data_IF_272508333073
#
_entry.id   IF_272508333073
#
_cell.length_a   1.000
_cell.length_b   1.000
_cell.length_c   1.000
_cell.angle_alpha   90.00
_cell.angle_beta   90.00
_cell.angle_gamma   90.00
#
_symmetry.space_group_name_H-M   'P 1'
#
loop_
_entity.id
_entity.type
_entity.pdbx_description
1 polymer ?
#
# COMPACT_ATOMS: atom_id res chain seq x y z
N UNK A 1 -55.79 -13.23 -38.71
CA UNK A 1 -54.42 -13.84 -39.51
C UNK A 1 -54.38 -14.08 -37.96
N UNK A 2 -54.22 -15.09 -37.31
CA UNK A 2 -53.49 -16.30 -37.01
C UNK A 2 -52.13 -16.63 -36.75
N UNK A 3 -51.95 -17.33 -36.07
CA UNK A 3 -51.92 -18.64 -35.23
C UNK A 3 -50.70 -18.46 -33.88
N UNK A 4 -51.40 -18.93 -32.72
CA UNK A 4 -50.88 -20.15 -31.59
C UNK A 4 -49.96 -20.70 -32.17
N UNK A 5 -48.60 -21.42 -31.27
CA UNK A 5 -49.03 -22.03 -29.99
C UNK A 5 -47.60 -21.86 -29.24
N UNK A 6 -47.85 -22.00 -27.52
CA UNK A 6 -47.44 -22.95 -26.47
C UNK A 6 -46.42 -23.52 -26.25
N UNK A 7 -46.04 -23.40 -25.21
CA UNK A 7 -45.26 -24.47 -24.19
C UNK A 7 -44.08 -24.92 -24.19
N UNK A 8 -43.61 -25.41 -23.28
CA UNK A 8 -43.49 -26.21 -21.77
C UNK A 8 -42.72 -25.02 -20.72
N UNK A 9 -43.00 -25.44 -19.30
CA UNK A 9 -42.39 -25.16 -18.13
C UNK A 9 -42.21 -26.98 -17.76
N UNK A 10 -40.92 -26.35 -17.34
CA UNK A 10 -40.60 -27.77 -15.92
C UNK A 10 -40.07 -27.41 -14.96
N UNK A 11 -39.72 -26.40 -13.95
CA UNK A 11 -40.66 -27.35 -13.28
C UNK A 11 -39.84 -28.43 -12.30
N UNK A 12 -39.02 -28.05 -11.32
CA UNK A 12 -38.48 -29.57 -10.33
C UNK A 12 -38.21 -28.62 -9.00
N UNK A 13 -39.20 -28.78 -8.43
CA UNK A 13 -39.29 -28.22 -7.14
C UNK A 13 -39.22 -29.70 -6.42
N UNK A 14 -38.81 -29.60 -4.70
CA UNK A 14 -38.15 -30.44 -3.94
C UNK A 14 -39.07 -31.00 -3.12
N UNK A 15 -38.41 -32.63 -2.55
CA UNK A 15 -39.21 -33.82 -1.70
C UNK A 15 -38.14 -34.50 -1.45
N UNK A 16 -37.51 -35.43 -0.14
CA UNK A 16 -37.73 -36.33 0.18
C UNK A 16 -38.01 -35.86 1.71
N UNK A 17 -38.78 -35.60 2.48
CA UNK A 17 -39.53 -36.33 3.20
C UNK A 17 -38.68 -37.53 4.86
N UNK A 18 -39.25 -36.48 5.92
CA UNK A 18 -38.58 -37.32 6.63
C UNK A 18 -39.32 -38.69 6.97
N UNK A 19 -38.67 -39.53 7.83
CA UNK A 19 -39.09 -40.88 8.76
C UNK A 19 -38.81 -40.47 10.21
N UNK A 20 -39.79 -40.52 10.82
CA UNK A 20 -39.36 -40.41 12.66
C UNK A 20 -39.70 -41.90 13.26
N UNK A 21 -38.75 -41.92 13.98
CA UNK A 21 -39.40 -42.96 15.32
C UNK A 21 -39.72 -44.79 15.11
N UNK A 22 -38.53 -45.41 15.60
CA UNK A 22 -39.51 -46.59 16.78
C UNK A 22 -38.35 -46.91 17.73
N UNK A 23 -38.67 -46.59 19.10
CA UNK A 23 -38.15 -47.33 20.06
C UNK A 23 -37.70 -48.95 20.06
N UNK A 24 -36.79 -49.07 20.67
CA UNK A 24 -36.45 -50.56 21.44
C UNK A 24 -35.69 -50.40 22.94
N UNK A 25 -36.18 -50.29 23.91
CA UNK A 25 -35.77 -50.10 24.85
C UNK A 25 -35.32 -51.42 25.43
N UNK A 26 -33.29 -51.28 25.74
CA UNK A 26 -33.11 -52.73 26.65
C UNK A 26 -32.52 -52.10 27.37
N UNK A 27 -32.81 -52.62 28.74
CA UNK A 27 -32.46 -52.64 29.97
C UNK A 27 -30.98 -53.86 30.50
N UNK A 28 -30.04 -52.94 30.70
CA UNK A 28 -28.94 -53.20 31.67
C UNK A 28 -28.22 -54.63 31.44
N UNK A 29 -26.98 -54.90 31.27
CA UNK A 29 -25.74 -55.42 32.28
C UNK A 29 -24.66 -54.51 32.09
N UNK A 30 -24.12 -53.95 33.22
CA UNK A 30 -23.22 -53.51 33.39
C UNK A 30 -22.26 -54.27 32.99
N UNK A 31 -20.95 -53.44 32.20
CA UNK A 31 -19.47 -53.54 32.74
C UNK A 31 -18.96 -52.17 32.95
N UNK A 32 -18.26 -52.17 34.21
CA UNK A 32 -16.99 -51.26 34.58
C UNK A 32 -15.89 -50.67 33.37
N UNK A 33 -16.35 -50.01 32.98
CA UNK A 33 -15.54 -48.81 32.07
C UNK A 33 -14.58 -48.29 32.74
N UNK A 34 -13.37 -49.24 33.64
CA UNK A 34 -12.67 -48.38 34.68
C UNK A 34 -12.02 -47.34 33.47
N UNK A 35 -12.80 -45.90 33.37
CA UNK A 35 -12.11 -44.66 32.56
C UNK A 35 -11.15 -44.18 33.74
N UNK A 36 -9.73 -44.83 33.56
CA UNK A 36 -8.42 -44.29 33.91
C UNK A 36 -8.38 -42.91 33.47
N UNK A 37 -9.38 -42.05 34.66
CA UNK A 37 -8.72 -40.21 34.51
C UNK A 37 -7.47 -40.25 34.48
N UNK A 38 -6.35 -40.51 33.66
CA UNK A 38 -5.04 -39.62 34.06
C UNK A 38 -4.83 -38.30 34.36
N UNK A 39 -4.83 -38.35 35.28
CA UNK A 39 -4.41 -37.38 35.90
C UNK A 39 -3.36 -36.75 35.20
N UNK A 40 -3.07 -34.89 34.94
CA UNK A 40 -1.30 -34.74 33.79
C UNK A 40 -0.78 -35.26 34.82
N UNK A 41 -0.02 -36.05 33.93
CA UNK A 41 1.53 -36.43 35.36
C UNK A 41 2.21 -35.11 34.82
N UNK A 42 3.13 -34.01 35.72
CA UNK A 42 3.85 -33.29 35.23
C UNK A 42 4.71 -33.54 34.69
N UNK A 43 4.89 -33.23 33.70
CA UNK A 43 6.56 -33.52 32.70
C UNK A 43 7.53 -33.57 33.65
N UNK A 44 8.11 -34.53 33.24
CA UNK A 44 9.34 -34.40 33.87
C UNK A 44 10.40 -32.71 33.34
N UNK A 45 11.46 -32.68 34.46
CA UNK A 45 12.07 -31.48 33.71
C UNK A 45 12.72 -31.98 32.51
N UNK A 46 13.45 -33.10 32.17
CA UNK A 46 13.82 -33.78 31.13
C UNK A 46 12.78 -33.82 29.92
N UNK A 47 11.53 -33.80 29.90
CA UNK A 47 11.26 -33.76 28.46
C UNK A 47 10.51 -32.03 28.63
N UNK A 48 10.81 -31.24 29.77
CA UNK A 48 10.36 -29.65 28.98
C UNK A 48 11.81 -29.34 28.11
N UNK A 49 12.94 -29.75 28.77
CA UNK A 49 14.04 -29.68 27.83
C UNK A 49 14.38 -30.11 26.90
N UNK A 50 13.72 -31.29 26.28
CA UNK A 50 13.77 -31.79 25.38
C UNK A 50 12.42 -31.46 24.31
N UNK A 51 11.65 -30.65 24.70
CA UNK A 51 10.60 -29.96 23.94
C UNK A 51 10.64 -28.56 23.88
N UNK A 52 11.68 -27.85 24.75
CA UNK A 52 12.09 -27.05 24.04
C UNK A 52 13.53 -26.52 23.60
N UNK A 53 14.03 -28.00 23.51
CA UNK A 53 15.02 -27.73 22.39
C UNK A 53 14.98 -28.62 20.50
N UNK A 54 13.38 -28.74 21.14
CA UNK A 54 13.07 -28.83 19.59
C UNK A 54 12.32 -27.52 19.09
N UNK A 55 11.64 -26.69 20.06
CA UNK A 55 11.03 -25.35 19.79
C UNK A 55 12.27 -24.54 18.64
N UNK A 56 13.24 -24.40 19.98
CA UNK A 56 14.61 -23.64 19.46
C UNK A 56 15.04 -24.26 17.92
N UNK A 57 15.04 -25.72 17.16
CA UNK A 57 15.23 -26.09 16.11
C UNK A 57 14.29 -26.01 15.07
N UNK A 58 13.16 -25.87 15.44
CA UNK A 58 11.89 -25.39 14.89
C UNK A 58 11.59 -23.65 14.29
N UNK A 59 11.80 -23.09 15.29
CA UNK A 59 12.03 -21.73 15.10
C UNK A 59 13.38 -21.46 14.23
N UNK A 60 14.85 -22.25 14.12
CA UNK A 60 16.06 -21.91 13.58
C UNK A 60 15.79 -22.14 12.49
N UNK A 61 15.19 -23.53 12.04
CA UNK A 61 14.90 -23.88 10.56
C UNK A 61 13.79 -22.96 9.96
N UNK A 62 12.51 -22.35 10.73
CA UNK A 62 11.65 -21.62 10.03
C UNK A 62 12.64 -19.86 9.60
N UNK A 63 13.35 -19.57 10.71
CA UNK A 63 13.91 -18.37 10.65
C UNK A 63 15.08 -18.69 9.52
N UNK A 64 15.85 -19.43 8.92
CA UNK A 64 16.82 -19.84 8.17
C UNK A 64 16.17 -20.03 6.56
N UNK A 65 14.69 -20.66 6.03
CA UNK A 65 14.17 -20.99 5.61
C UNK A 65 13.31 -19.39 5.35
N UNK A 66 13.21 -18.65 5.82
CA UNK A 66 12.85 -17.61 5.41
C UNK A 66 13.70 -16.13 4.50
N UNK A 67 15.50 -16.34 5.10
CA UNK A 67 16.21 -15.87 4.51
C UNK A 67 16.95 -16.61 3.42
N UNK A 68 16.78 -17.73 3.32
CA UNK A 68 16.84 -18.46 1.60
C UNK A 68 15.49 -17.91 0.57
N UNK A 69 14.42 -17.78 1.44
CA UNK A 69 13.31 -17.13 0.66
C UNK A 69 13.51 -15.87 0.34
N UNK A 70 13.84 -14.89 1.13
CA UNK A 70 14.25 -13.64 1.11
C UNK A 70 15.10 -13.28 0.33
N UNK A 71 16.43 -14.08 -0.32
CA UNK A 71 17.62 -14.19 -1.49
C UNK A 71 16.90 -14.54 -2.57
N UNK A 72 16.13 -15.65 -2.44
CA UNK A 72 15.65 -16.22 -3.61
C UNK A 72 14.62 -15.00 -4.64
N UNK A 73 14.04 -14.11 -3.09
CA UNK A 73 13.39 -13.15 -3.88
C UNK A 73 14.01 -12.19 -4.83
N UNK A 74 15.28 -11.83 -3.72
CA UNK A 74 15.88 -10.50 -4.32
C UNK A 74 16.49 -10.96 -5.91
N UNK A 75 17.03 -12.13 -6.01
CA UNK A 75 17.91 -12.58 -7.04
C UNK A 75 16.52 -12.84 -8.42
N UNK A 76 15.44 -12.92 -8.12
CA UNK A 76 14.35 -12.72 -8.68
C UNK A 76 14.01 -11.13 -9.30
N UNK A 77 14.72 -10.23 -8.84
CA UNK A 77 14.09 -8.87 -8.51
C UNK A 77 13.33 -8.92 -7.79
N UNK A 78 12.43 -9.56 -7.28
CA UNK A 78 11.01 -9.25 -6.29
C UNK A 78 10.97 -8.78 -5.37
N UNK A 79 11.52 -7.31 -5.29
CA UNK A 79 12.22 -6.64 -3.75
C UNK A 79 11.40 -6.91 -2.56
N UNK A 80 9.89 -6.44 -3.13
CA UNK A 80 8.70 -6.73 -2.28
C UNK A 80 8.52 -7.78 -1.37
N UNK A 81 8.42 -8.66 -2.34
CA UNK A 81 8.66 -9.99 -1.37
C UNK A 81 9.59 -10.65 -0.65
N UNK A 82 11.22 -10.02 -1.39
CA UNK A 82 12.18 -10.13 -0.08
C UNK A 82 11.85 -9.33 0.74
N UNK A 83 11.23 -7.92 0.81
CA UNK A 83 11.28 -7.23 2.50
C UNK A 83 10.01 -7.76 3.29
N UNK A 84 9.00 -8.76 2.43
CA UNK A 84 8.53 -9.24 3.36
C UNK A 84 8.87 -10.56 4.24
N UNK A 85 9.62 -11.36 3.73
CA UNK A 85 9.99 -12.35 4.23
C UNK A 85 10.71 -11.62 5.54
N UNK A 86 11.85 -10.74 5.44
CA UNK A 86 12.72 -10.18 6.19
C UNK A 86 11.69 -9.26 7.39
N UNK A 87 11.00 -9.03 7.16
CA UNK A 87 10.16 -8.69 8.07
C UNK A 87 9.21 -9.39 8.92
N UNK A 88 8.45 -11.12 8.36
CA UNK A 88 8.75 -11.96 9.20
C UNK A 88 9.57 -12.16 10.16
N UNK A 89 10.98 -12.04 9.31
CA UNK A 89 11.97 -12.50 10.70
C UNK A 89 12.06 -11.41 11.36
N UNK A 90 11.75 -10.39 11.34
CA UNK A 90 12.01 -8.97 12.80
C UNK A 90 10.74 -9.65 13.58
N UNK A 91 9.27 -10.01 12.75
CA UNK A 91 8.48 -10.35 14.18
C UNK A 91 8.56 -11.42 14.95
N UNK A 92 9.82 -12.58 14.71
CA UNK A 92 10.03 -13.47 15.62
C UNK A 92 11.38 -12.91 16.04
N UNK A 93 12.14 -12.11 15.85
CA UNK A 93 13.39 -11.88 16.26
C UNK A 93 13.91 -10.57 16.09
N UNK A 94 13.50 -9.43 16.84
CA UNK A 94 13.51 -8.02 16.71
C UNK A 94 14.70 -7.65 16.57
N UNK A 95 15.82 -8.35 17.56
CA UNK A 95 17.02 -7.95 17.62
C UNK A 95 17.79 -8.09 16.87
N UNK A 96 17.18 -8.96 15.12
CA UNK A 96 18.47 -9.10 14.21
C UNK A 96 18.68 -8.29 13.51
N UNK A 97 20.10 -7.64 13.73
CA UNK A 97 20.57 -6.41 12.96
C UNK A 97 20.50 -6.80 11.47
N UNK A 98 21.55 -7.99 11.28
CA UNK A 98 22.00 -8.26 10.02
C UNK A 98 20.40 -7.55 9.31
N UNK A 99 19.22 -8.56 9.41
CA UNK A 99 18.12 -8.40 9.06
C UNK A 99 17.81 -6.85 8.74
N UNK A 100 17.72 -6.15 9.65
CA UNK A 100 17.35 -4.64 9.58
C UNK A 100 18.56 -3.76 8.71
N UNK A 101 19.79 -4.35 8.37
CA UNK A 101 20.68 -3.65 7.20
C UNK A 101 20.54 -4.16 6.13
N UNK A 102 20.04 -5.62 5.70
CA UNK A 102 19.48 -6.19 4.43
C UNK A 102 18.29 -5.28 3.59
N UNK A 103 17.26 -5.23 4.81
CA UNK A 103 15.91 -4.63 4.77
C UNK A 103 15.77 -3.44 4.25
N UNK A 104 16.91 -2.23 4.35
CA UNK A 104 17.56 -0.85 3.93
C UNK A 104 18.31 -1.02 2.85
N UNK A 105 19.17 -1.94 2.61
CA UNK A 105 19.99 -1.78 1.33
C UNK A 105 18.63 -2.46 0.61
N UNK A 106 17.59 -3.21 0.22
CA UNK A 106 16.71 -3.35 -0.20
C UNK A 106 15.89 -1.94 -0.35
N UNK A 107 15.41 -1.45 0.31
CA UNK A 107 14.82 0.08 0.65
C UNK A 107 15.46 1.20 -0.29
N UNK A 108 16.76 0.80 -0.37
CA UNK A 108 17.90 2.11 -1.04
C UNK A 108 17.62 1.24 -2.22
N UNK A 109 17.90 0.57 -2.96
CA UNK A 109 18.13 -0.32 -3.91
C UNK A 109 16.69 0.04 -4.80
N UNK A 110 15.17 0.01 -4.12
CA UNK A 110 14.68 0.35 -4.54
C UNK A 110 14.74 1.81 -5.90
N UNK A 111 14.90 2.97 -4.63
CA UNK A 111 15.42 4.21 -5.11
C UNK A 111 16.23 4.38 -6.15
N UNK A 112 16.91 3.71 -6.53
CA UNK A 112 17.99 3.60 -7.66
C UNK A 112 17.40 3.08 -9.15
N UNK A 113 16.83 2.11 -8.88
CA UNK A 113 16.10 0.96 -10.20
C UNK A 113 15.29 1.74 -11.18
N UNK A 114 14.56 2.84 -10.33
CA UNK A 114 12.94 3.20 -11.15
C UNK A 114 13.34 4.43 -10.74
N UNK A 115 13.66 5.10 -11.55
CA UNK A 115 13.80 6.70 -11.72
C UNK A 115 13.18 7.49 -12.99
N UNK A 116 11.73 8.66 -13.16
CA UNK A 116 11.38 8.72 -13.70
C UNK A 116 11.58 10.32 -13.92
N UNK A 117 11.47 11.22 -14.98
CA UNK A 117 12.41 12.51 -15.11
C UNK A 117 10.69 13.22 -16.15
N UNK A 118 10.42 14.68 -15.03
CA UNK A 118 9.26 14.85 -15.76
C UNK A 118 10.47 16.68 -15.94
N UNK A 119 9.65 17.17 -17.11
CA UNK A 119 10.42 18.43 -16.90
C UNK A 119 8.91 19.74 -16.70
N UNK A 120 9.00 20.19 -15.26
CA UNK A 120 8.06 21.21 -14.97
C UNK A 120 7.81 22.55 -15.73
N UNK A 121 7.40 22.91 -17.00
CA UNK A 121 7.19 24.10 -17.56
C UNK A 121 6.37 25.48 -16.33
N UNK A 122 7.42 26.16 -16.04
CA UNK A 122 7.03 27.16 -15.03
C UNK A 122 5.85 27.63 -15.74
N UNK A 123 5.51 28.03 -16.93
CA UNK A 123 4.56 28.67 -17.72
C UNK A 123 2.98 27.98 -17.25
N UNK A 124 3.15 26.76 -17.37
CA UNK A 124 2.03 25.60 -17.18
C UNK A 124 1.56 25.38 -16.16
N UNK A 125 0.47 24.99 -15.49
CA UNK A 125 -0.88 24.83 -14.18
C UNK A 125 -0.10 23.62 -13.64
N UNK A 126 -1.30 23.07 -13.35
CA UNK A 126 -0.83 21.81 -12.85
C UNK A 126 -0.40 20.35 -14.40
N UNK A 127 0.68 19.39 -13.81
CA UNK A 127 1.55 19.14 -14.90
C UNK A 127 1.06 17.55 -14.28
N UNK A 128 0.65 16.82 -15.11
CA UNK A 128 0.25 15.30 -14.97
C UNK A 128 1.96 14.70 -14.87
N UNK A 129 2.84 13.82 -13.91
CA UNK A 129 3.81 13.35 -14.07
C UNK A 129 3.74 12.12 -15.02
N UNK A 130 2.30 11.16 -15.30
CA UNK A 130 2.06 10.22 -15.95
C UNK A 130 3.07 8.91 -14.95
N UNK A 131 3.16 9.07 -13.60
CA UNK A 131 3.70 8.26 -12.68
C UNK A 131 2.39 8.21 -11.43
N UNK A 132 2.02 7.04 -11.11
CA UNK A 132 1.53 6.31 -9.96
C UNK A 132 1.86 5.89 -8.55
N UNK A 133 1.71 6.60 -7.59
CA UNK A 133 1.84 6.48 -6.18
C UNK A 133 1.24 5.59 -5.50
N UNK A 134 1.70 4.71 -4.50
CA UNK A 134 1.27 4.02 -3.42
C UNK A 134 1.01 4.47 -2.52
N UNK A 135 -0.08 4.44 -1.88
CA UNK A 135 0.14 4.47 -0.27
C UNK A 135 1.07 3.79 0.84
N UNK A 136 1.51 4.79 1.82
CA UNK A 136 2.24 4.25 2.46
C UNK A 136 3.70 3.48 1.65
N UNK A 137 4.01 3.84 0.51
CA UNK A 137 4.75 3.25 -0.14
C UNK A 137 6.33 4.72 -0.63
N UNK A 138 7.34 4.68 -0.24
CA UNK A 138 8.27 5.66 0.18
C UNK A 138 9.19 5.90 -1.38
N UNK A 139 8.63 7.50 -2.05
CA UNK A 139 8.90 8.00 -2.84
C UNK A 139 9.85 9.07 -2.79
N UNK A 140 10.91 9.39 -3.47
CA UNK A 140 12.23 10.43 -3.36
C UNK A 140 11.84 11.15 -4.32
N UNK A 141 11.65 12.80 -4.05
CA UNK A 141 11.43 13.89 -5.57
C UNK A 141 12.45 14.86 -5.14
N UNK A 142 13.50 14.70 -6.32
CA UNK A 142 14.34 15.47 -6.81
C UNK A 142 13.97 17.12 -7.51
N UNK A 143 14.19 18.04 -7.41
CA UNK A 143 14.03 19.26 -7.79
C UNK A 143 14.93 20.23 -8.55
N UNK A 144 15.49 20.01 -9.60
CA UNK A 144 16.89 21.38 -10.22
C UNK A 144 16.41 21.34 -11.03
N UNK A 145 17.06 23.04 -11.18
CA UNK A 145 17.08 23.92 -12.14
C UNK A 145 16.63 25.67 -11.40
N UNK A 146 16.53 26.28 -12.57
CA UNK A 146 16.05 27.65 -11.64
C UNK A 146 15.41 27.73 -12.90
N UNK A 147 14.52 28.87 -12.75
CA UNK A 147 12.94 29.73 -13.35
C UNK A 147 13.13 30.76 -12.78
N UNK A 148 12.79 32.01 -13.60
CA UNK A 148 12.13 33.36 -13.13
C UNK A 148 10.46 33.65 -13.55
N UNK A 149 10.21 34.27 -12.50
CA UNK A 149 8.09 34.51 -12.26
C UNK A 149 8.12 35.78 -12.14
N UNK A 150 7.47 36.95 -13.34
CA UNK A 150 7.21 38.05 -13.16
C UNK A 150 5.46 38.36 -12.66
N UNK A 151 5.35 39.09 -11.49
CA UNK A 151 4.33 39.39 -11.44
C UNK A 151 3.83 41.07 -10.84
N UNK A 152 2.46 41.35 -11.95
CA UNK A 152 2.14 42.96 -12.33
C UNK A 152 0.99 42.87 -12.08
N UNK A 153 0.85 42.72 -10.79
CA UNK A 153 -0.78 42.61 -10.33
C UNK A 153 -0.86 44.21 -8.97
N UNK A 154 -2.03 44.60 -9.41
CA UNK A 154 -2.40 45.59 -7.85
C UNK A 154 -3.29 45.18 -7.32
N UNK A 155 -2.54 44.91 -5.70
CA UNK A 155 -3.32 44.16 -4.91
C UNK A 155 -4.07 45.55 -4.18
N UNK A 156 -4.84 44.90 -3.49
CA UNK A 156 -5.16 45.80 -1.82
C UNK A 156 -4.83 45.14 -0.59
N UNK A 157 -5.25 45.23 0.44
CA UNK A 157 -4.95 44.82 1.80
C UNK A 157 -5.31 43.35 1.76
N UNK A 158 -6.12 43.06 1.29
CA UNK A 158 -6.19 41.11 1.14
C UNK A 158 -5.14 40.56 0.51
N UNK A 159 -4.33 41.12 -0.29
CA UNK A 159 -3.31 40.17 -1.13
C UNK A 159 -3.80 39.29 -2.10
N UNK A 160 -3.04 38.19 -2.33
CA UNK A 160 -3.82 37.08 -3.07
C UNK A 160 -4.31 36.23 -2.59
N UNK A 161 -5.70 35.84 -3.07
CA UNK A 161 -6.72 34.83 -3.21
C UNK A 161 -6.14 33.19 -3.02
N UNK A 162 -6.38 32.46 -1.84
CA UNK A 162 -5.70 31.09 -1.92
C UNK A 162 -7.06 30.14 -1.65
N UNK A 163 -8.21 30.09 -2.55
CA UNK A 163 -8.91 29.22 -1.36
C UNK A 163 -9.22 28.06 -2.82
N UNK A 164 -8.58 28.17 -3.93
CA UNK A 164 -8.77 27.20 -5.11
C UNK A 164 -7.78 26.58 -5.12
N UNK A 165 -6.81 25.33 -4.78
CA UNK A 165 -5.65 25.10 -5.05
C UNK A 165 -4.98 24.90 -6.52
N UNK A 166 -6.49 24.33 -7.05
CA UNK A 166 -6.82 23.94 -8.07
C UNK A 166 -6.23 25.09 -9.40
N UNK A 167 -6.74 26.35 -9.07
CA UNK A 167 -6.59 27.94 -10.01
C UNK A 167 -5.64 28.85 -9.34
N UNK A 168 -5.94 29.07 -8.16
CA UNK A 168 -5.10 29.83 -7.09
C UNK A 168 -3.37 29.78 -6.85
N UNK A 169 -2.98 30.48 -5.88
CA UNK A 169 -1.77 29.98 -4.93
C UNK A 169 -2.45 29.32 -3.61
N UNK A 170 -1.55 28.27 -3.50
CA UNK A 170 -1.71 26.85 -2.05
C UNK A 170 -0.87 28.61 -1.04
N UNK A 171 -1.92 28.79 0.13
CA UNK A 171 -1.22 29.47 0.78
C UNK A 171 -0.37 28.67 2.14
N UNK A 172 -0.40 27.19 2.04
CA UNK A 172 0.46 26.50 2.82
C UNK A 172 1.74 26.44 2.33
N UNK A 173 1.50 26.68 1.28
CA UNK A 173 3.50 26.14 -0.09
C UNK A 173 3.88 27.66 0.19
N UNK A 174 5.09 27.89 -0.06
CA UNK A 174 5.54 29.45 -0.18
C UNK A 174 5.98 29.79 -1.87
N UNK A 175 5.66 30.97 -1.91
CA UNK A 175 5.43 31.59 -3.43
C UNK A 175 6.48 31.13 -3.93
N UNK A 176 6.50 30.69 -5.39
CA UNK A 176 7.78 30.28 -6.72
C UNK A 176 8.13 28.32 -5.80
N UNK A 177 7.69 28.05 -4.79
CA UNK A 177 7.79 26.62 -4.94
C UNK A 177 7.27 26.25 -5.51
N UNK A 178 7.94 24.35 -5.83
CA UNK A 178 7.02 23.64 -6.60
C UNK A 178 7.03 22.68 -5.54
N UNK A 179 5.53 22.44 -5.70
CA UNK A 179 4.60 21.87 -5.28
C UNK A 179 4.23 20.18 -5.79
N UNK A 180 3.67 19.85 -5.28
CA UNK A 180 2.89 18.37 -5.67
C UNK A 180 1.30 17.92 -5.40
N UNK A 181 0.84 17.73 -5.60
CA UNK A 181 -0.32 17.17 -5.05
C UNK A 181 -0.73 15.57 -5.80
N UNK A 182 -1.14 14.92 -4.92
CA UNK A 182 -2.09 13.27 -5.08
C UNK A 182 -3.30 13.29 -5.19
N UNK A 183 -3.81 13.07 -6.92
CA UNK A 183 -5.29 12.95 -6.86
C UNK A 183 -5.56 11.47 -6.66
N UNK A 184 -6.39 11.37 -5.88
CA UNK A 184 -6.66 9.73 -6.05
C UNK A 184 -7.62 9.05 -7.77
N UNK A 185 -7.66 7.99 -8.20
CA UNK A 185 -8.08 7.41 -9.08
C UNK A 185 -9.59 7.66 -8.48
N UNK A 186 -10.52 7.98 -9.69
CA UNK A 186 -12.00 7.60 -9.28
C UNK A 186 -12.70 6.21 -8.86
N UNK A 187 -13.37 6.25 -7.77
CA UNK A 187 -13.85 4.30 -6.89
C UNK A 187 -14.94 4.32 -8.06
N UNK A 188 -15.12 3.33 -8.76
CA UNK A 188 -16.33 2.92 -9.53
C UNK A 188 -17.48 2.69 -8.72
N UNK A 189 -18.70 3.60 -8.74
CA UNK A 189 -19.48 4.06 -7.52
C UNK A 189 -19.60 4.64 -6.70
N UNK A 190 -18.60 5.76 -6.45
CA UNK A 190 -18.77 6.65 -6.03
C UNK A 190 -19.38 8.07 -6.96
N UNK A 191 -20.13 8.52 -6.08
CA UNK A 191 -20.90 9.77 -7.16
C UNK A 191 -19.94 11.00 -6.83
N UNK A 192 -19.16 11.31 -6.19
CA UNK A 192 -18.20 12.11 -5.79
C UNK A 192 -16.29 11.95 -6.37
N UNK A 193 -15.60 12.29 -7.12
CA UNK A 193 -14.32 12.12 -6.98
C UNK A 193 -13.66 12.49 -5.87
N UNK A 194 -12.93 11.07 -5.47
CA UNK A 194 -12.04 10.86 -4.20
C UNK A 194 -11.25 12.38 -3.97
N UNK A 195 -10.91 12.74 -2.36
CA UNK A 195 -10.80 14.09 -2.02
C UNK A 195 -8.78 14.03 -2.14
N UNK A 196 -9.12 15.35 -3.52
CA UNK A 196 -7.17 15.16 -3.64
C UNK A 196 -6.29 15.43 -2.23
N UNK A 197 -5.16 15.22 -2.39
CA UNK A 197 -3.96 15.17 -1.04
C UNK A 197 -4.01 17.05 -0.90
N UNK A 198 -3.82 17.33 0.88
CA UNK A 198 -3.33 18.92 0.55
C UNK A 198 -1.86 19.00 -0.35
N UNK A 199 -1.69 20.10 -1.20
CA UNK A 199 -0.54 19.97 -1.99
C UNK A 199 0.51 20.12 -1.14
N UNK A 200 1.84 19.89 -1.69
CA UNK A 200 2.59 20.18 -0.54
C UNK A 200 3.94 20.16 -0.93
N UNK A 201 4.89 21.22 -0.55
CA UNK A 201 6.31 21.46 -1.25
C UNK A 201 7.37 20.62 -1.47
N UNK A 202 7.95 20.36 -2.82
CA UNK A 202 8.95 19.13 -2.98
C UNK A 202 10.39 19.95 -2.25
N UNK A 203 10.46 21.29 -2.58
CA UNK A 203 12.03 21.49 -2.32
C UNK A 203 12.92 21.12 -3.38
N UNK A 204 14.33 21.18 -3.06
CA UNK A 204 15.48 21.01 -3.87
C UNK A 204 15.26 19.21 -3.65
N UNK A 205 14.70 18.36 -2.85
CA UNK A 205 14.22 17.00 -2.29
C UNK A 205 13.68 16.79 -0.93
N UNK A 206 13.20 15.74 -1.41
CA UNK A 206 11.98 15.50 -0.41
C UNK A 206 11.52 13.80 -0.75
N UNK A 207 12.18 13.21 0.48
CA UNK A 207 11.10 11.52 0.89
C UNK A 207 9.80 12.50 1.27
N UNK A 208 9.04 10.98 0.90
CA UNK A 208 7.77 11.33 1.31
C UNK A 208 7.11 9.78 1.41
N UNK A 209 6.39 9.54 2.24
CA UNK A 209 5.49 8.55 1.91
C UNK A 209 3.76 8.74 1.44
N UNK A 210 3.38 8.55 0.64
CA UNK A 210 2.26 8.93 0.01
C UNK A 210 1.08 8.43 1.19
N UNK A 211 0.10 9.72 1.59
CA UNK A 211 -1.11 9.63 2.43
C UNK A 211 -2.20 8.76 2.00
N UNK A 212 -2.02 8.23 0.40
CA UNK A 212 -3.14 7.50 -0.37
C UNK A 212 -2.62 7.31 -1.95
N UNK A 213 -3.24 6.32 -2.57
CA UNK A 213 -3.05 6.09 -3.96
C UNK A 213 -3.47 7.11 -5.24
N UNK A 214 -2.78 7.37 -5.92
CA UNK A 214 -2.96 8.16 -6.29
C UNK A 214 -1.94 8.81 -7.79
N UNK A 215 -2.55 9.45 -8.92
CA UNK A 215 -1.40 10.43 -9.79
C UNK A 215 -0.99 11.75 -9.09
N UNK A 216 0.67 11.55 -9.22
CA UNK A 216 1.30 12.46 -9.05
C UNK A 216 0.76 14.27 -9.95
N UNK A 217 0.64 15.23 -9.48
CA UNK A 217 0.72 16.43 -10.04
C UNK A 217 1.86 17.27 -9.80
N UNK A 218 2.43 18.28 -10.46
CA UNK A 218 3.55 18.86 -9.77
C UNK A 218 2.75 20.76 -10.54
N UNK A 219 3.43 21.75 -9.96
CA UNK A 219 2.66 22.70 -10.74
C UNK A 219 3.91 23.97 -9.75
N UNK A 220 4.41 24.89 -10.03
CA UNK A 220 4.65 25.93 -9.35
C UNK A 220 3.96 26.81 -8.58
N UNK A 221 4.05 27.59 -7.36
CA UNK A 221 3.07 27.90 -6.34
C UNK A 221 3.03 28.98 -6.37
N UNK A 222 2.70 29.89 -8.01
CA UNK A 222 3.10 31.17 -8.25
C UNK A 222 1.23 31.71 -8.37
N UNK A 223 1.25 33.18 -8.42
CA UNK A 223 -0.30 33.99 -8.27
C UNK A 223 -0.47 33.39 -9.72
N UNK A 224 -1.69 33.57 -9.80
CA UNK A 224 -2.23 33.61 -11.32
C UNK A 224 -2.64 34.69 -11.94
N UNK A 225 -2.06 35.02 -13.34
CA UNK A 225 -1.72 35.77 -14.01
C UNK A 225 -0.32 36.29 -14.22
N UNK A 226 0.68 35.62 -13.34
CA UNK A 226 2.47 35.25 -13.65
C UNK A 226 2.72 35.32 -14.53
N UNK A 227 4.08 35.92 -15.33
CA UNK A 227 4.54 35.02 -16.19
C UNK A 227 6.02 34.76 -15.80
N UNK A 228 5.61 33.44 -15.83
CA UNK A 228 6.64 32.21 -15.86
C UNK A 228 7.62 32.17 -17.01
N UNK A 229 8.42 31.79 -16.75
CA UNK A 229 9.88 31.69 -17.79
C UNK A 229 10.89 31.46 -17.41
N UNK A 230 11.04 29.70 -17.91
CA UNK A 230 11.94 28.47 -17.53
C UNK A 230 11.17 27.29 -17.14
N UNK A 231 12.09 26.15 -16.73
CA UNK A 231 11.79 24.62 -16.96
C UNK A 231 12.79 24.17 -15.58
N UNK A 232 11.89 23.55 -14.75
CA UNK A 232 12.68 22.93 -13.85
C UNK A 232 12.58 21.38 -14.29
N UNK A 233 13.31 20.65 -13.86
CA UNK A 233 13.87 19.09 -13.94
C UNK A 233 13.46 18.63 -12.91
N UNK A 234 12.26 17.47 -12.67
CA UNK A 234 11.82 16.91 -11.31
C UNK A 234 11.98 15.02 -11.66
N UNK A 235 13.17 15.01 -10.59
CA UNK A 235 13.02 13.49 -10.64
C UNK A 235 12.81 12.82 -9.72
N UNK A 236 11.80 11.79 -10.06
CA UNK A 236 10.84 10.44 -9.02
C UNK A 236 11.68 9.87 -9.02
N UNK A 237 11.59 9.40 -7.72
CA UNK A 237 12.61 8.16 -7.68
C UNK A 237 11.30 6.95 -6.57
N UNK A 238 12.14 5.74 -6.63
CA UNK A 238 11.21 5.10 -5.46
C UNK A 238 10.38 3.73 -6.25
N UNK A 239 9.34 3.47 -5.28
CA UNK A 239 7.72 2.64 -5.89
C UNK A 239 6.93 3.67 -6.05
N UNK A 240 7.60 3.72 -7.39
CA UNK A 240 6.20 4.52 -8.45
C UNK A 240 6.17 3.40 -9.51
N UNK A 241 4.71 3.62 -10.51
CA UNK A 241 4.26 3.12 -11.30
C UNK A 241 4.20 3.78 -12.13
N UNK A 242 4.52 3.79 -13.83
CA UNK A 242 3.89 3.93 -14.96
C UNK A 242 1.98 3.80 -14.79
N UNK A 243 1.58 5.60 -15.18
CA UNK A 243 0.15 5.54 -14.79
C UNK A 243 -0.24 4.47 -16.20
N UNK A 244 -1.32 4.09 -16.00
CA UNK A 244 -1.74 2.89 -16.98
C UNK A 244 -3.07 3.44 -17.98
#
# INVERSE_FOLDING_TARGET
>A
MEAIMRNSALAFRPSIAASLAAMALAVAVGLPVTGQSRKPRPDSPANLKALDQKAEDLQRSYLTGLYDLAEGYEDAGQLEKAKQALQEILKIKPDAEGVKTRLQEIEDAVFDGTSHVVEVDASKGWITTGVFVKKDQPVRLTADGTYRYIVNESLGPEGFRGEDVMRDMASDVPNGAVMALIVPPPQQGQRQPPKPSGPFTIGKARDLEPPADGMLLLRINVPPGSKCIGKLKVTLSGNIQPNP
#
